data_IF_109882178715
#
_entry.id   IF_109882178715
#
_cell.length_a   1.000
_cell.length_b   1.000
_cell.length_c   1.000
_cell.angle_alpha   90.00
_cell.angle_beta   90.00
_cell.angle_gamma   90.00
#
_symmetry.space_group_name_H-M   'P 1'
#
loop_
_entity.id
_entity.type
_entity.pdbx_description
1 polymer ?
#
# COMPACT_ATOMS: atom_id res chain seq x y z
N UNK A 1 7.96 21.43 -11.04
CA UNK A 1 6.33 21.31 -12.35
C UNK A 1 6.09 20.43 -12.44
N UNK A 2 6.89 18.86 -12.04
CA UNK A 2 6.37 17.70 -13.14
C UNK A 2 5.44 17.07 -11.87
N UNK A 3 4.34 16.75 -11.08
CA UNK A 3 3.94 16.33 -10.23
C UNK A 3 2.40 16.73 -10.45
N UNK A 4 2.09 17.46 -11.14
CA UNK A 4 0.33 18.17 -11.23
C UNK A 4 0.17 18.36 -12.91
N UNK A 5 1.26 17.82 -13.82
CA UNK A 5 0.74 17.50 -14.93
C UNK A 5 0.35 15.97 -15.02
N UNK A 6 0.53 14.95 -13.96
CA UNK A 6 0.24 13.74 -14.07
C UNK A 6 -1.10 12.70 -14.29
N UNK A 7 -2.37 13.84 -14.01
CA UNK A 7 -3.04 13.33 -14.18
C UNK A 7 -4.53 13.47 -15.35
N UNK A 8 -4.15 14.84 -15.27
CA UNK A 8 -5.71 15.46 -16.32
C UNK A 8 -5.48 16.56 -17.14
N UNK A 9 -4.74 17.22 -18.16
CA UNK A 9 -5.06 18.67 -19.01
C UNK A 9 -6.67 18.78 -19.43
N UNK A 10 -7.26 18.24 -18.60
CA UNK A 10 -9.22 18.65 -18.63
C UNK A 10 -9.93 18.64 -18.00
N UNK A 11 -9.59 18.73 -16.08
CA UNK A 11 -9.90 19.53 -15.17
C UNK A 11 -9.75 20.79 -15.08
N UNK A 12 -9.68 21.22 -15.73
CA UNK A 12 -9.56 23.00 -15.71
C UNK A 12 -10.80 23.54 -15.00
N UNK A 13 -10.77 24.00 -13.73
CA UNK A 13 -11.37 25.35 -13.34
C UNK A 13 -11.08 24.84 -11.88
N UNK A 14 -10.63 26.13 -10.88
CA UNK A 14 -10.43 26.32 -9.38
C UNK A 14 -9.19 25.42 -9.17
N UNK A 15 -8.33 25.51 -9.60
CA UNK A 15 -7.54 24.86 -8.28
C UNK A 15 -6.11 26.03 -8.10
N UNK A 16 -6.29 26.24 -6.91
CA UNK A 16 -5.05 27.35 -6.29
C UNK A 16 -4.02 25.79 -6.29
N UNK A 17 -3.03 26.03 -6.90
CA UNK A 17 -1.76 24.98 -6.34
C UNK A 17 -1.11 25.31 -5.65
N UNK A 18 -1.30 25.88 -4.81
CA UNK A 18 -0.63 26.06 -3.59
C UNK A 18 -0.42 25.66 -2.71
N UNK A 19 1.10 25.18 -2.24
CA UNK A 19 1.23 23.68 -1.67
C UNK A 19 1.37 24.01 -0.27
N UNK A 20 1.63 25.59 0.08
CA UNK A 20 1.71 26.42 1.14
C UNK A 20 0.96 26.03 2.55
N UNK A 21 -0.43 25.45 2.22
CA UNK A 21 -1.26 25.17 2.99
C UNK A 21 -0.98 23.69 3.89
N UNK A 22 -0.26 22.94 2.76
CA UNK A 22 -0.07 21.76 3.25
C UNK A 22 1.72 21.62 3.92
N UNK A 23 1.88 22.41 3.48
CA UNK A 23 3.29 22.80 4.50
C UNK A 23 3.19 23.42 5.96
N UNK A 24 2.08 23.95 6.24
CA UNK A 24 1.56 24.76 7.19
C UNK A 24 1.12 23.91 8.19
N UNK A 25 0.06 22.76 7.46
CA UNK A 25 -0.53 22.01 8.50
C UNK A 25 0.10 20.91 8.82
N UNK A 26 1.13 20.54 8.42
CA UNK A 26 2.41 19.59 8.58
C UNK A 26 3.23 20.24 10.23
N UNK A 27 3.68 21.58 9.72
CA UNK A 27 4.20 22.34 10.81
C UNK A 27 3.52 22.51 11.74
N UNK A 28 2.02 22.77 11.60
CA UNK A 28 1.00 22.71 13.06
C UNK A 28 0.95 21.26 13.35
N UNK A 29 0.84 20.24 13.03
CA UNK A 29 0.68 18.96 13.59
C UNK A 29 2.24 18.30 13.92
N UNK A 30 3.13 18.79 13.86
CA UNK A 30 4.42 18.58 14.53
C UNK A 30 4.68 19.20 15.60
N UNK A 31 4.35 20.36 16.05
CA UNK A 31 4.02 21.01 16.92
C UNK A 31 3.23 20.87 17.76
N UNK A 32 1.79 20.13 17.81
CA UNK A 32 0.90 20.21 18.80
C UNK A 32 0.27 18.46 17.89
N UNK A 33 1.14 17.04 18.47
CA UNK A 33 1.02 15.52 18.08
C UNK A 33 -0.17 15.64 18.79
N UNK A 34 -1.25 16.30 19.65
CA UNK A 34 -2.10 15.91 19.81
C UNK A 34 -3.58 15.70 19.14
N UNK A 35 -3.35 17.10 18.45
CA UNK A 35 -4.24 17.22 16.80
C UNK A 35 -4.39 15.81 15.65
N UNK A 36 -2.96 14.88 16.01
CA UNK A 36 -2.52 14.24 14.81
C UNK A 36 -4.30 13.24 14.72
N UNK A 37 -4.46 13.04 16.13
CA UNK A 37 -5.73 12.12 15.56
C UNK A 37 -7.45 12.73 15.15
N UNK A 38 -7.41 13.74 14.66
CA UNK A 38 -8.06 14.57 13.64
C UNK A 38 -8.12 15.08 12.68
N UNK A 39 -6.36 14.21 12.44
CA UNK A 39 -5.78 14.87 11.23
C UNK A 39 -6.97 14.04 10.04
N UNK A 40 -7.20 12.54 9.55
CA UNK A 40 -7.74 11.97 9.21
C UNK A 40 -9.19 12.17 8.54
N UNK A 41 -10.08 13.11 8.96
CA UNK A 41 -11.39 13.96 9.01
C UNK A 41 -10.63 15.25 8.40
N UNK A 42 -9.45 16.07 8.52
CA UNK A 42 -8.74 17.15 7.46
C UNK A 42 -8.77 16.56 6.76
N UNK A 43 -7.93 15.22 6.24
CA UNK A 43 -7.10 15.07 4.97
C UNK A 43 -8.49 14.86 4.06
N UNK A 44 -9.69 13.81 4.72
CA UNK A 44 -10.90 13.32 4.37
C UNK A 44 -11.64 14.62 3.42
N UNK A 45 -12.11 15.54 4.29
CA UNK A 45 -12.75 17.13 3.97
C UNK A 45 -11.62 17.81 2.94
N UNK A 46 -10.22 17.75 2.78
CA UNK A 46 -9.55 18.29 1.80
C UNK A 46 -10.10 17.50 0.50
N UNK A 47 -9.61 16.54 0.52
CA UNK A 47 -10.32 14.94 -0.31
C UNK A 47 -12.16 15.32 -1.03
N UNK A 48 -12.41 16.12 -0.50
CA UNK A 48 -13.91 17.02 -0.92
C UNK A 48 -13.84 18.02 -1.79
N UNK A 49 -12.86 18.64 -1.24
CA UNK A 49 -12.57 19.98 -1.43
C UNK A 49 -11.49 20.06 -3.38
N UNK A 50 -10.68 19.08 -3.66
CA UNK A 50 -9.70 18.91 -4.11
C UNK A 50 -9.45 17.37 -4.85
N UNK A 51 -9.24 16.75 -5.96
CA UNK A 51 -8.68 15.10 -5.79
C UNK A 51 -8.22 14.99 -5.17
N UNK A 52 -7.89 13.65 -4.62
CA UNK A 52 -7.46 12.81 -3.84
C UNK A 52 -5.97 12.77 -4.13
N UNK A 53 -5.88 12.48 -5.29
CA UNK A 53 -4.37 12.12 -5.88
C UNK A 53 -3.75 13.25 -6.23
N UNK A 54 -4.02 14.92 -6.09
CA UNK A 54 -3.34 16.26 -5.72
C UNK A 54 -3.20 16.46 -4.21
N UNK A 55 -4.06 16.13 -3.47
CA UNK A 55 -3.66 16.04 -1.61
C UNK A 55 -2.78 15.22 -1.60
N UNK A 56 -3.14 14.04 -1.54
CA UNK A 56 -2.10 12.89 -1.17
C UNK A 56 -0.29 12.94 -1.18
N UNK A 57 -0.45 13.55 -3.15
CA UNK A 57 0.99 13.73 -3.70
C UNK A 57 1.15 15.13 -3.30
N UNK A 58 0.82 15.76 -2.84
CA UNK A 58 1.11 17.65 -1.95
C UNK A 58 1.72 17.00 -0.33
N UNK A 59 1.15 16.39 0.02
CA UNK A 59 1.17 15.81 1.47
C UNK A 59 2.13 15.14 1.24
N UNK A 60 2.82 13.93 0.67
CA UNK A 60 4.03 13.21 0.19
C UNK A 60 5.37 14.30 -0.09
N UNK A 61 4.98 15.22 -0.76
CA UNK A 61 5.85 16.16 -1.44
C UNK A 61 6.15 17.10 -0.30
N UNK A 62 5.50 17.81 0.42
CA UNK A 62 5.19 18.83 1.68
C UNK A 62 6.60 17.58 2.89
N UNK A 63 5.87 16.27 2.93
CA UNK A 63 6.52 15.71 3.83
C UNK A 63 8.17 15.11 3.53
N UNK A 64 8.56 15.15 2.60
CA UNK A 64 9.83 14.62 1.75
C UNK A 64 10.47 15.78 2.65
N UNK A 65 10.08 17.03 1.66
CA UNK A 65 10.57 18.40 2.19
C UNK A 65 10.80 18.68 3.63
N UNK A 66 9.84 18.54 4.43
CA UNK A 66 9.84 18.74 6.14
C UNK A 66 11.02 17.50 6.58
N UNK A 67 11.28 16.14 6.50
CA UNK A 67 12.47 15.94 6.17
C UNK A 67 13.97 15.78 6.39
N UNK A 68 13.69 16.29 4.41
CA UNK A 68 15.23 16.44 4.21
C UNK A 68 15.52 17.71 4.75
N UNK A 69 14.98 18.99 5.20
CA UNK A 69 14.49 20.11 5.66
C UNK A 69 15.59 19.70 7.07
N UNK A 70 15.10 18.71 8.22
CA UNK A 70 15.89 18.84 9.31
C UNK A 70 16.88 17.76 9.06
N UNK A 71 17.33 17.21 8.12
CA UNK A 71 18.75 16.40 8.19
C UNK A 71 19.80 16.87 7.41
N UNK A 72 19.35 18.26 6.80
CA UNK A 72 20.39 19.29 6.35
C UNK A 72 21.04 20.14 7.58
N UNK A 73 19.76 20.39 8.82
CA UNK A 73 20.25 21.19 9.42
C UNK A 73 21.16 20.79 10.83
N UNK A 74 22.47 20.97 10.70
CA UNK A 74 23.22 20.87 11.42
C UNK A 74 23.24 20.85 12.68
N UNK A 75 22.41 21.23 13.61
CA UNK A 75 22.44 21.13 15.01
C UNK A 75 20.94 20.13 15.44
N UNK A 76 20.57 19.14 15.03
CA UNK A 76 19.41 18.53 15.33
C UNK A 76 19.89 17.34 16.30
N UNK A 77 19.81 17.91 17.78
CA UNK A 77 19.88 16.78 19.14
C UNK A 77 19.17 15.82 18.41
N UNK A 78 19.65 14.70 18.51
CA UNK A 78 19.45 13.32 17.64
C UNK A 78 18.25 12.86 18.39
N UNK A 79 17.53 13.28 19.79
CA UNK A 79 16.16 12.97 19.93
C UNK A 79 14.88 13.68 19.53
N UNK A 80 15.59 15.23 19.11
CA UNK A 80 14.34 15.96 18.20
C UNK A 80 14.33 15.40 16.88
N UNK A 81 15.18 14.66 15.89
CA UNK A 81 15.34 13.90 15.19
C UNK A 81 14.49 12.94 14.80
N UNK A 82 14.29 11.99 15.83
CA UNK A 82 13.20 10.71 16.50
C UNK A 82 12.41 11.09 16.83
N UNK A 83 12.07 12.02 16.94
CA UNK A 83 10.59 12.77 17.52
C UNK A 83 9.73 12.86 16.02
N UNK A 84 10.52 13.57 15.57
CA UNK A 84 10.32 14.59 14.08
C UNK A 84 9.81 13.19 13.35
N UNK A 85 10.73 12.16 12.92
CA UNK A 85 10.56 10.96 12.43
C UNK A 85 9.56 10.18 13.07
N UNK A 86 9.07 9.75 14.22
CA UNK A 86 7.77 9.55 14.49
C UNK A 86 6.72 10.12 14.25
N UNK A 87 6.62 11.34 14.38
CA UNK A 87 5.58 12.30 13.94
C UNK A 87 5.16 12.10 12.55
N UNK A 88 6.15 11.85 11.46
CA UNK A 88 6.12 11.64 10.21
C UNK A 88 5.50 10.03 10.42
N UNK A 89 6.23 9.42 10.69
CA UNK A 89 5.58 7.90 10.44
C UNK A 89 3.73 8.18 11.26
N UNK A 90 3.49 8.47 11.89
CA UNK A 90 2.25 8.83 12.66
C UNK A 90 1.24 9.64 11.51
N UNK A 91 2.00 10.93 11.02
CA UNK A 91 0.93 10.97 9.71
C UNK A 91 0.90 10.58 8.94
N UNK A 92 1.49 9.95 8.29
CA UNK A 92 1.67 8.37 7.08
C UNK A 92 0.49 7.43 7.51
N UNK A 93 0.55 6.90 9.04
CA UNK A 93 -0.39 6.56 9.14
C UNK A 93 -1.74 6.78 8.71
N UNK A 94 -2.03 8.14 9.58
CA UNK A 94 -3.52 8.67 9.32
C UNK A 94 -3.81 8.96 7.69
N UNK A 95 -2.75 8.91 7.05
CA UNK A 95 -2.83 9.11 5.72
C UNK A 95 -3.52 7.35 5.33
N UNK A 96 -3.10 6.74 5.56
CA UNK A 96 -2.93 5.10 5.31
C UNK A 96 -4.42 4.90 5.80
N UNK A 97 -4.68 5.04 6.65
CA UNK A 97 -6.68 5.22 7.45
C UNK A 97 -7.34 6.12 5.90
N UNK A 98 -6.90 7.22 5.85
CA UNK A 98 -7.81 7.61 4.64
C UNK A 98 -7.83 6.90 3.40
N UNK A 99 -6.99 6.44 3.03
CA UNK A 99 -6.50 6.12 1.67
C UNK A 99 -7.41 4.76 1.40
N UNK A 100 -7.31 4.34 2.46
CA UNK A 100 -7.97 2.81 2.58
C UNK A 100 -9.59 2.49 3.30
N UNK A 101 -10.24 3.80 3.77
CA UNK A 101 -11.61 3.55 4.43
C UNK A 101 -12.50 5.01 4.03
N UNK A 102 -11.65 5.53 3.19
CA UNK A 102 -12.44 6.82 3.14
C UNK A 102 -13.47 6.67 1.39
N UNK A 103 -14.66 6.97 1.15
CA UNK A 103 -15.30 6.91 -0.42
C UNK A 103 -14.64 7.70 -1.15
N UNK A 104 -14.22 8.99 -0.55
CA UNK A 104 -13.74 10.29 -1.57
C UNK A 104 -12.13 9.99 -1.96
N UNK A 105 -11.93 8.27 -1.45
CA UNK A 105 -10.39 8.39 -2.17
C UNK A 105 -10.28 7.31 -2.73
N UNK A 106 -12.10 6.62 -3.04
CA UNK A 106 -12.14 5.25 -3.79
C UNK A 106 -11.24 5.58 -5.41
N UNK A 107 -11.22 6.92 -6.23
CA UNK A 107 -10.97 7.12 -7.38
C UNK A 107 -9.36 6.94 -7.78
N UNK A 108 -8.94 7.26 -6.37
CA UNK A 108 -7.74 6.90 -6.29
C UNK A 108 -6.88 5.60 -5.99
N UNK A 109 -7.99 4.96 -5.22
CA UNK A 109 -7.34 3.71 -4.79
C UNK A 109 -8.00 2.39 -6.14
N UNK A 110 -8.54 2.87 -7.12
CA UNK A 110 -8.88 2.19 -8.36
C UNK A 110 -7.58 2.87 -9.35
N UNK A 111 -7.30 3.96 -9.10
CA UNK A 111 -5.98 3.90 -10.05
C UNK A 111 -4.59 2.97 -9.61
N UNK A 112 -4.18 3.49 -8.20
CA UNK A 112 -3.13 2.41 -7.59
C UNK A 112 -3.44 0.85 -7.77
N UNK A 113 -4.74 0.47 -7.68
CA UNK A 113 -4.65 -0.95 -7.72
C UNK A 113 -4.34 -1.66 -8.62
N UNK A 114 -3.70 -2.70 -8.84
CA UNK A 114 -2.63 -3.49 -9.25
C UNK A 114 -1.85 -2.38 -10.40
N UNK A 115 -1.33 -1.47 -10.15
CA UNK A 115 -0.92 -0.30 -11.19
C UNK A 115 0.80 -1.18 -11.12
N UNK A 116 1.18 -2.12 -10.48
CA UNK A 116 2.72 -2.45 -10.65
C UNK A 116 2.65 -4.19 -11.04
N UNK A 117 1.97 -4.37 -10.08
CA UNK A 117 1.49 -5.92 -10.42
C UNK A 117 1.15 -6.39 -12.75
N UNK A 118 0.62 -5.49 -12.73
CA UNK A 118 0.35 -5.65 -14.42
C UNK A 118 1.37 -4.99 -15.52
N UNK A 119 1.17 -5.68 -16.71
CA UNK A 119 2.40 -5.42 -17.70
C UNK A 119 2.30 -4.23 -17.72
N UNK A 120 3.59 -3.02 -17.95
CA UNK A 120 3.22 -1.86 -18.16
C UNK A 120 3.26 -0.98 -19.57
N UNK A 121 2.55 -1.50 -20.61
CA UNK A 121 2.42 -1.24 -21.87
C UNK A 121 1.47 -0.26 -22.32
N UNK A 122 1.52 1.03 -21.73
CA UNK A 122 1.17 2.21 -21.94
C UNK A 122 1.52 3.40 -21.14
N UNK A 123 0.92 4.49 -21.70
CA UNK A 123 1.89 5.92 -20.77
C UNK A 123 1.27 6.22 -19.45
N UNK A 124 -0.18 5.65 -19.68
CA UNK A 124 -1.39 5.33 -18.29
C UNK A 124 -0.68 4.81 -17.30
N UNK A 125 -0.34 3.42 -18.02
CA UNK A 125 0.04 3.04 -16.66
C UNK A 125 1.60 3.24 -16.02
N UNK A 126 2.85 3.18 -17.02
CA UNK A 126 3.73 4.34 -16.33
C UNK A 126 3.35 5.39 -15.52
N UNK A 127 2.30 6.50 -15.79
CA UNK A 127 1.68 7.64 -14.96
C UNK A 127 1.38 6.72 -13.42
N UNK A 128 0.40 6.12 -13.83
CA UNK A 128 -0.16 5.04 -12.07
C UNK A 128 1.03 4.52 -11.01
N UNK A 129 2.19 3.89 -11.92
CA UNK A 129 3.59 3.66 -11.68
C UNK A 129 4.51 4.94 -10.89
N UNK A 130 4.23 5.74 -11.53
CA UNK A 130 5.22 7.25 -11.27
C UNK A 130 3.93 7.33 -10.15
N UNK A 131 2.91 7.73 -10.08
CA UNK A 131 1.99 7.68 -8.34
C UNK A 131 2.49 6.65 -7.27
N UNK A 132 2.01 5.74 -7.96
CA UNK A 132 2.49 4.69 -6.58
C UNK A 132 3.88 4.65 -6.16
N UNK A 133 5.05 5.65 -6.49
CA UNK A 133 6.19 5.39 -6.28
C UNK A 133 6.52 6.85 -5.60
N UNK A 134 5.90 7.94 -5.58
CA UNK A 134 5.84 8.95 -5.41
C UNK A 134 5.37 8.60 -3.79
N UNK A 135 4.03 8.03 -3.90
CA UNK A 135 3.48 7.57 -2.32
C UNK A 135 4.17 6.82 -1.64
N UNK A 136 4.40 6.15 -2.11
CA UNK A 136 5.21 4.51 -1.46
C UNK A 136 6.76 5.49 -0.63
N UNK A 137 7.27 6.34 -1.57
CA UNK A 137 8.79 6.91 -1.01
C UNK A 137 8.12 7.71 0.32
N UNK A 138 7.29 8.57 0.20
CA UNK A 138 6.39 9.46 1.57
C UNK A 138 5.72 7.64 2.89
N UNK A 139 5.50 6.54 2.12
CA UNK A 139 4.77 5.81 2.54
C UNK A 139 5.61 5.11 3.79
N UNK A 140 6.84 4.86 2.55
CA UNK A 140 8.53 4.23 4.39
C UNK A 140 8.36 4.79 5.22
N UNK A 141 8.10 5.80 5.52
CA UNK A 141 8.58 5.78 6.67
C UNK A 141 7.46 5.65 8.02
N UNK A 142 6.23 4.78 7.28
CA UNK A 142 5.30 3.67 8.17
C UNK A 142 5.38 2.49 7.41
N UNK A 143 6.36 1.26 7.75
CA UNK A 143 6.32 0.18 7.32
C UNK A 143 4.65 -0.44 6.97
N UNK A 144 3.66 -0.29 7.87
CA UNK A 144 2.21 -1.03 7.68
C UNK A 144 1.32 -0.45 6.37
N UNK A 145 1.68 1.06 6.56
CA UNK A 145 1.29 2.14 5.41
C UNK A 145 1.83 1.48 4.38
N UNK A 146 3.54 1.38 4.27
CA UNK A 146 3.87 0.87 2.69
C UNK A 146 3.57 -0.42 2.56
N UNK A 147 3.75 -1.54 3.51
CA UNK A 147 3.01 -2.96 3.35
C UNK A 147 1.47 -2.96 2.73
N UNK A 148 0.44 -1.91 3.15
CA UNK A 148 -0.61 -1.84 2.77
C UNK A 148 -0.93 -1.19 1.20
N UNK A 149 -0.03 -0.30 0.78
CA UNK A 149 0.00 0.42 -0.38
C UNK A 149 0.83 -0.62 -1.29
N UNK A 150 1.75 -1.13 -0.78
CA UNK A 150 2.19 -2.36 -1.73
C UNK A 150 1.20 -3.26 -2.36
N UNK A 151 0.23 -3.80 -1.07
CA UNK A 151 -0.74 -4.86 -1.55
C UNK A 151 -1.81 -4.52 -2.25
N UNK A 152 -1.79 -3.18 -2.47
CA UNK A 152 -2.97 -1.96 -3.10
C UNK A 152 -2.58 -2.06 -4.42
N UNK A 153 -1.38 -1.93 -4.54
CA UNK A 153 -0.53 -1.60 -5.85
C UNK A 153 0.08 -2.86 -6.52
N UNK A 154 -0.10 -4.14 -6.34
CA UNK A 154 0.21 -5.13 -6.77
C UNK A 154 1.75 -5.52 -6.70
N UNK A 155 2.70 -4.67 -5.88
CA UNK A 155 3.99 -4.71 -5.37
C UNK A 155 4.50 -5.65 -4.24
N UNK A 156 3.98 -6.89 -4.54
CA UNK A 156 4.07 -8.07 -3.57
C UNK A 156 5.22 -9.07 -3.16
N UNK A 157 6.29 -8.61 -3.56
CA UNK A 157 7.76 -8.86 -3.82
C UNK A 157 8.14 -7.77 -3.21
N UNK A 158 8.15 -6.52 -3.55
CA UNK A 158 8.56 -5.42 -2.52
C UNK A 158 7.95 -5.46 -1.38
N UNK A 159 6.76 -5.52 -1.27
CA UNK A 159 6.24 -5.70 0.58
C UNK A 159 6.90 -6.93 1.28
N UNK A 160 7.48 -8.28 0.51
CA UNK A 160 7.52 -9.22 1.12
C UNK A 160 9.13 -9.24 1.69
N UNK A 161 9.55 -7.89 0.86
CA UNK A 161 11.17 -7.15 1.33
C UNK A 161 11.04 -6.59 2.33
N UNK A 162 10.29 -5.76 2.12
CA UNK A 162 10.01 -4.53 3.30
C UNK A 162 9.87 -5.64 5.15
N UNK A 163 9.14 -6.28 4.96
CA UNK A 163 8.75 -6.98 5.75
C UNK A 163 9.44 -8.40 6.12
N UNK A 164 10.05 -8.48 5.86
CA UNK A 164 11.88 -9.23 5.75
C UNK A 164 13.45 -9.07 6.58
N UNK A 165 12.89 -7.50 6.38
CA UNK A 165 14.07 -6.43 6.98
C UNK A 165 13.41 -5.89 8.40
N UNK A 166 12.75 -6.33 9.00
CA UNK A 166 11.62 -6.12 9.76
C UNK A 166 13.00 -6.60 11.36
N UNK A 167 13.50 -5.61 12.09
CA UNK A 167 14.00 -6.46 13.60
C UNK A 167 13.03 -6.89 14.12
N UNK A 168 13.06 -7.93 14.69
CA UNK A 168 11.71 -8.52 15.72
C UNK A 168 12.06 -7.32 17.27
N UNK A 169 13.15 -6.82 17.13
CA UNK A 169 13.38 -5.72 18.54
C UNK A 169 13.07 -4.78 18.61
N UNK A 170 12.61 -3.83 17.44
CA UNK A 170 11.91 -2.90 16.40
C UNK A 170 9.80 -2.73 16.79
N UNK A 171 9.85 -3.82 16.71
CA UNK A 171 8.19 -4.61 17.27
C UNK A 171 7.86 -3.63 18.42
N UNK A 172 6.92 -2.55 18.04
CA UNK A 172 5.92 -2.02 19.15
C UNK A 172 4.59 -2.70 19.07
N UNK A 173 3.85 -2.25 20.38
CA UNK A 173 2.05 -2.50 20.36
C UNK A 173 1.61 -1.32 19.40
N UNK A 174 1.89 -0.45 18.80
CA UNK A 174 1.54 0.60 18.01
C UNK A 174 1.26 -0.04 16.76
N UNK A 175 2.99 -0.80 16.16
CA UNK A 175 2.78 -1.45 15.33
C UNK A 175 1.90 -2.60 15.01
N UNK A 176 1.88 -3.38 15.58
CA UNK A 176 0.98 -4.65 16.39
C UNK A 176 -0.20 -4.45 15.94
N UNK A 177 -1.01 -3.49 16.58
CA UNK A 177 -2.39 -2.76 16.65
C UNK A 177 -2.69 -2.56 14.78
N UNK A 178 -1.80 -1.65 14.36
CA UNK A 178 -1.60 -1.23 12.99
C UNK A 178 -1.55 -2.53 11.89
N UNK A 179 -1.28 -3.80 12.13
CA UNK A 179 -1.08 -5.23 11.20
C UNK A 179 -2.35 -5.50 11.70
N UNK A 180 -3.46 -5.59 12.56
CA UNK A 180 -4.43 -6.00 13.31
C UNK A 180 -5.13 -5.11 12.17
N UNK A 181 -5.27 -3.82 12.05
CA UNK A 181 -6.37 -3.33 11.11
C UNK A 181 -6.16 -3.73 10.05
N UNK A 182 -4.79 -3.75 9.70
CA UNK A 182 -4.94 -4.13 7.83
C UNK A 182 -5.48 -5.27 7.78
N UNK A 183 -4.79 -6.80 8.69
CA UNK A 183 -5.47 -7.80 8.30
C UNK A 183 -7.20 -7.24 8.05
N UNK A 184 -8.26 -7.01 9.16
CA UNK A 184 -9.55 -6.80 9.11
C UNK A 184 -9.84 -5.95 7.61
N UNK A 185 -8.91 -4.79 7.34
CA UNK A 185 -9.38 -4.01 6.07
C UNK A 185 -9.15 -5.04 5.14
N UNK A 186 -7.98 -5.78 4.95
CA UNK A 186 -7.84 -6.90 4.07
C UNK A 186 -9.42 -7.88 3.21
N UNK A 187 -10.10 -8.16 4.18
CA UNK A 187 -11.36 -9.01 4.24
C UNK A 187 -12.17 -8.26 3.87
N UNK A 188 -11.96 -6.85 3.62
CA UNK A 188 -12.56 -5.66 3.21
C UNK A 188 -12.88 -6.04 1.96
N UNK A 189 -13.77 -5.37 0.65
CA UNK A 189 -14.00 -5.49 -0.38
C UNK A 189 -13.10 -4.52 -1.52
N UNK A 190 -12.27 -3.66 -0.85
CA UNK A 190 -11.09 -3.06 -1.10
C UNK A 190 -9.83 -3.75 -1.77
N UNK A 191 -9.54 -4.94 -0.85
CA UNK A 191 -8.90 -6.22 -1.14
C UNK A 191 -9.33 -7.45 -1.90
N UNK A 192 -10.64 -7.60 -1.99
CA UNK A 192 -11.05 -8.72 -2.47
C UNK A 192 -10.25 -9.44 -3.60
N UNK A 193 -9.78 -8.30 -4.50
CA UNK A 193 -8.48 -8.63 -5.96
C UNK A 193 -7.73 -10.20 -4.86
N UNK A 194 -7.14 -9.56 -4.07
CA UNK A 194 -6.12 -10.28 -3.39
C UNK A 194 -6.52 -11.46 -3.00
N UNK A 195 -7.38 -12.12 -2.77
CA UNK A 195 -7.88 -13.36 -2.73
C UNK A 195 -7.65 -14.22 -4.19
N UNK A 196 -8.21 -13.74 -4.55
CA UNK A 196 -8.12 -14.11 -6.23
C UNK A 196 -6.72 -14.90 -6.88
N UNK A 197 -5.86 -13.70 -6.37
CA UNK A 197 -4.78 -13.77 -7.27
C UNK A 197 -3.84 -14.39 -6.29
N UNK A 198 -3.57 -15.12 -5.12
CA UNK A 198 -3.30 -16.09 -4.48
C UNK A 198 -3.52 -17.29 -4.93
N UNK A 199 -4.67 -17.79 -5.96
CA UNK A 199 -5.07 -19.63 -6.45
C UNK A 199 -4.41 -19.10 -7.63
N UNK A 200 -4.53 -17.77 -8.31
CA UNK A 200 -3.96 -17.87 -9.81
C UNK A 200 -2.43 -18.78 -9.91
N UNK A 201 -2.51 -19.23 -10.96
CA UNK A 201 -1.18 -19.70 -11.81
C UNK A 201 -0.13 -19.00 -11.87
N UNK A 202 1.09 -18.99 -11.48
CA UNK A 202 2.13 -17.62 -11.97
C UNK A 202 3.11 -18.80 -12.75
N UNK A 203 2.95 -18.33 -13.60
CA UNK A 203 4.10 -18.39 -14.97
C UNK A 203 5.30 -18.38 -14.39
N UNK A 204 5.49 -17.18 -13.76
CA UNK A 204 7.03 -16.31 -13.13
C UNK A 204 6.76 -16.15 -11.37
N UNK A 205 7.43 -16.86 -10.76
CA UNK A 205 6.65 -17.05 -8.89
C UNK A 205 7.17 -16.14 -8.49
N UNK A 206 8.56 -15.10 -9.42
CA UNK A 206 8.80 -14.15 -8.36
C UNK A 206 8.99 -13.03 -9.00
N UNK A 207 8.08 -13.02 -9.59
CA UNK A 207 7.65 -11.06 -10.78
C UNK A 207 7.02 -10.76 -9.60
N UNK A 208 7.26 -9.27 -9.84
CA UNK A 208 6.03 -8.45 -8.96
C UNK A 208 4.47 -8.58 -9.36
N UNK A 209 3.71 -8.72 -8.53
CA UNK A 209 2.22 -8.55 -8.89
C UNK A 209 1.73 -10.54 -8.80
N UNK A 210 3.03 -11.17 -8.55
CA UNK A 210 2.55 -12.79 -8.62
C UNK A 210 1.75 -12.74 -7.04
N UNK A 211 1.20 -14.41 -7.62
CA UNK A 211 0.53 -15.02 -6.06
C UNK A 211 1.16 -15.54 -5.10
N UNK A 212 2.23 -16.24 -5.83
CA UNK A 212 3.44 -16.80 -4.98
C UNK A 212 3.88 -15.73 -4.00
N UNK A 213 3.91 -14.36 -4.57
CA UNK A 213 5.21 -13.41 -3.78
C UNK A 213 3.62 -12.71 -3.05
N UNK A 214 2.76 -12.65 -2.93
CA UNK A 214 1.35 -12.57 -2.30
C UNK A 214 1.75 -13.17 -1.35
N UNK A 215 1.66 -14.63 -1.54
CA UNK A 215 1.45 -15.55 -0.24
C UNK A 215 2.50 -15.83 0.56
N UNK A 216 3.66 -15.23 0.19
CA UNK A 216 4.68 -15.18 0.95
C UNK A 216 4.73 -13.84 1.68
N UNK A 217 4.10 -12.83 1.35
CA UNK A 217 4.28 -11.67 2.46
C UNK A 217 2.79 -11.73 3.37
N UNK A 218 2.12 -12.30 2.86
CA UNK A 218 0.81 -12.40 3.40
C UNK A 218 1.38 -13.90 4.22
N UNK A 219 2.24 -15.07 4.57
CA UNK A 219 2.66 -15.61 5.25
C UNK A 219 3.99 -14.92 6.32
N UNK A 220 4.48 -13.72 5.97
CA UNK A 220 5.44 -12.84 6.23
C UNK A 220 4.88 -12.36 7.45
N UNK A 221 3.70 -11.36 7.12
CA UNK A 221 2.79 -10.67 8.24
C UNK A 221 2.24 -11.36 9.37
N UNK A 222 1.65 -13.20 9.09
CA UNK A 222 1.08 -14.01 9.75
C UNK A 222 2.39 -14.28 11.11
N UNK A 223 3.63 -14.35 10.19
CA UNK A 223 4.66 -14.71 11.70
C UNK A 223 5.17 -13.41 12.48
N UNK A 224 4.27 -12.16 12.24
CA UNK A 224 4.63 -11.07 13.03
C UNK A 224 3.99 -10.96 13.82
N UNK A 225 2.51 -11.75 13.63
CA UNK A 225 1.38 -10.95 14.73
C UNK A 225 1.48 -11.88 15.89
N UNK A 226 0.97 -11.17 16.89
CA UNK A 226 1.18 -12.31 18.28
C UNK A 226 -0.27 -12.80 17.99
N UNK A 227 -0.65 -14.49 18.97
CA UNK A 227 -1.83 -14.66 18.88
C UNK A 227 -2.87 -13.85 19.12
N UNK A 228 -3.62 -13.27 18.02
CA UNK A 228 -4.48 -11.62 17.77
C UNK A 228 -6.06 -12.63 16.64
N UNK A 229 -7.04 -12.16 16.84
CA UNK A 229 -7.83 -12.47 16.23
C UNK A 229 -7.78 -12.53 14.61
N UNK A 230 -6.71 -11.72 14.72
CA UNK A 230 -6.54 -11.00 12.94
C UNK A 230 -5.52 -12.22 12.18
N UNK A 231 -4.99 -12.73 13.50
CA UNK A 231 -3.69 -13.68 13.14
C UNK A 231 -4.21 -15.17 12.52
N UNK A 232 -5.73 -15.34 13.29
CA UNK A 232 -6.67 -16.63 13.12
C UNK A 232 -7.34 -16.52 11.75
N UNK A 233 -7.84 -14.88 11.45
CA UNK A 233 -8.65 -14.87 10.33
C UNK A 233 -7.61 -15.19 9.38
N UNK A 234 -6.17 -14.67 9.33
CA UNK A 234 -5.11 -14.56 7.89
C UNK A 234 -4.91 -16.42 8.14
N UNK A 235 -4.70 -16.98 8.74
CA UNK A 235 -4.09 -18.24 9.17
C UNK A 235 -5.48 -19.16 8.22
N UNK A 236 -6.69 -19.24 8.63
CA UNK A 236 -7.63 -19.88 8.20
C UNK A 236 -7.72 -19.53 6.18
N UNK A 237 -7.21 -18.29 6.14
CA UNK A 237 -7.33 -18.01 4.73
C UNK A 237 -6.00 -18.34 4.17
N UNK A 238 -5.15 -18.39 4.76
CA UNK A 238 -3.51 -19.52 4.24
C UNK A 238 -3.81 -20.46 4.29
N UNK A 239 -4.21 -21.44 5.13
CA UNK A 239 -3.94 -22.82 4.99
C UNK A 239 -4.72 -23.55 4.10
N UNK A 240 -6.33 -23.17 3.30
CA UNK A 240 -6.51 -23.76 2.15
C UNK A 240 -5.77 -23.69 1.17
N UNK A 241 -5.43 -22.31 0.69
CA UNK A 241 -4.28 -21.74 -0.39
C UNK A 241 -3.19 -22.13 -0.52
N UNK A 242 -2.67 -22.61 0.56
CA UNK A 242 -0.82 -23.51 0.70
C UNK A 242 -1.53 -24.77 0.31
N UNK A 243 -2.07 -24.90 0.79
CA UNK A 243 -3.12 -26.96 0.35
C UNK A 243 -3.11 -26.73 -0.98
N UNK A 244 -3.91 -26.37 -1.31
CA UNK A 244 -4.07 -25.88 -3.01
C UNK A 244 -2.43 -25.84 -4.00
N UNK A 245 -2.21 -24.89 -3.75
CA UNK A 245 -1.06 -24.62 -4.10
C UNK A 245 0.10 -25.75 -4.38
N UNK A 246 -0.20 -26.15 -3.24
CA UNK A 246 0.91 -27.78 -3.17
C UNK A 246 0.08 -28.93 -3.57
N UNK A 247 -1.14 -28.45 -4.43
CA UNK A 247 -1.37 -30.10 -4.73
C UNK A 247 -1.34 -29.44 -6.70
N UNK A 248 -1.72 -28.14 -6.86
CA UNK A 248 -1.53 -27.67 -8.09
C UNK A 248 -0.01 -27.74 -8.53
N UNK A 249 1.45 -27.44 -8.12
CA UNK A 249 2.73 -28.27 -7.91
C UNK A 249 2.52 -29.32 -8.56
N UNK A 250 1.73 -30.22 -7.13
CA UNK A 250 1.63 -31.98 -7.80
C UNK A 250 1.19 -32.23 -8.98
N UNK A 251 -0.16 -31.36 -9.61
CA UNK A 251 -0.66 -31.40 -10.80
C UNK A 251 -0.09 -31.09 -12.08
N UNK A 252 0.90 -30.11 -11.78
CA UNK A 252 1.55 -29.06 -12.95
C UNK A 252 2.85 -30.77 -13.26
N UNK A 253 3.24 -31.32 -12.34
CA UNK A 253 4.16 -32.30 -12.56
C UNK A 253 3.66 -33.67 -13.53
N UNK A 254 2.33 -33.87 -12.99
CA UNK A 254 1.36 -34.90 -14.21
C UNK A 254 1.13 -34.11 -15.62
N UNK A 255 1.01 -33.16 -15.72
CA UNK A 255 0.83 -32.06 -17.33
C UNK A 255 1.72 -32.48 -17.95
N UNK A 256 3.47 -32.66 -17.56
CA UNK A 256 4.17 -33.09 -18.34
C UNK A 256 4.34 -34.44 -18.89
N UNK A 257 3.67 -35.47 -18.21
CA UNK A 257 3.82 -36.34 -18.76
C UNK A 257 2.55 -37.37 -19.59
N UNK A 258 1.49 -36.46 -19.45
CA UNK A 258 0.48 -37.15 -20.18
C UNK A 258 0.53 -36.03 -21.35
N UNK A 259 0.03 -36.32 -22.98
CA UNK A 259 -0.29 -35.49 -23.82
C UNK A 259 -1.75 -34.95 -23.50
N UNK A 260 -2.10 -33.60 -23.61
CA UNK A 260 -3.34 -32.71 -23.27
C UNK A 260 -4.46 -33.61 -24.20
N UNK A 261 -5.16 -34.27 -23.82
CA UNK A 261 -6.87 -34.49 -24.89
C UNK A 261 -7.27 -33.19 -24.46
N UNK A 262 -7.84 -32.17 -25.21
CA UNK A 262 -9.05 -30.94 -25.28
C UNK A 262 -10.15 -31.68 -25.39
N UNK A 263 -10.74 -31.34 -24.30
CA UNK A 263 -12.27 -31.89 -24.35
C UNK A 263 -13.13 -30.75 -24.67
N UNK A 264 -13.64 -30.86 -25.96
CA UNK A 264 -14.67 -30.25 -26.52
C UNK A 264 -15.38 -30.14 -25.91
N UNK A 265 -15.84 -28.74 -25.79
CA UNK A 265 -17.28 -28.88 -25.44
C UNK A 265 -18.19 -28.12 -26.27
N UNK A 266 -18.88 -28.78 -26.57
CA UNK A 266 -20.13 -28.45 -27.51
C UNK A 266 -21.29 -28.06 -27.00
N UNK A 267 -21.05 -26.43 -27.25
CA UNK A 267 -22.32 -25.68 -26.60
C UNK A 267 -23.37 -25.45 -27.94
N UNK A 268 -24.62 -26.30 -27.94
CA UNK A 268 -25.35 -26.50 -28.34
C UNK A 268 -26.64 -25.30 -28.64
N UNK A 269 -26.53 -24.24 -29.82
CA UNK A 269 -26.95 -23.39 -29.70
C UNK A 269 -28.81 -23.70 -29.20
#
# INVERSE_FOLDING_TARGET
>A
TFALDILESSRGQNKSRNREVFAVLIRLHSQNPQLLSNLSRVIQYMCTLQPPEFVFVSFSVELDKFVTKRLESPDVETNKLSDDLQFVSSFVQQMNHVLLNTEETAGLRSLLMDCIGSRMDGDRDKRRAVLFHILLHSFAHNLVASVSLCLLGGAYRTSSSFLYQVDPLDIDLVFLMEIDKLVEVMERTVFRNLHLRMVEPDENPYREGSGAMLFRALKSLLMLLPQSTAQNVLSDRLVPVARFRQTALSMDHWKETEPVVESMVYINR
#
